data_IF_794109913871
#
_entry.id   IF_794109913871
#
_cell.length_a   1.000
_cell.length_b   1.000
_cell.length_c   1.000
_cell.angle_alpha   90.00
_cell.angle_beta   90.00
_cell.angle_gamma   90.00
#
_symmetry.space_group_name_H-M   'P 1'
#
loop_
_entity.id
_entity.type
_entity.pdbx_description
1 polymer ?
#
# COMPACT_ATOMS: atom_id res chain seq x y z
N UNK A 1 14.97 -19.98 -7.87
CA UNK A 1 14.73 -18.47 -8.94
C UNK A 1 16.47 -18.21 -8.85
N UNK A 2 16.70 -17.85 -10.44
CA UNK A 2 18.10 -17.57 -10.54
C UNK A 2 18.22 -15.99 -10.29
N UNK A 3 19.17 -15.79 -10.16
CA UNK A 3 20.31 -14.28 -9.03
C UNK A 3 19.51 -13.26 -10.93
N UNK A 4 19.98 -14.18 -12.07
CA UNK A 4 19.67 -13.09 -12.98
C UNK A 4 18.24 -13.08 -13.02
N UNK A 5 17.51 -13.90 -13.28
CA UNK A 5 15.78 -13.49 -12.90
C UNK A 5 15.37 -12.66 -11.95
N UNK A 6 15.97 -12.53 -10.95
CA UNK A 6 15.66 -11.97 -9.66
C UNK A 6 15.65 -10.44 -10.39
N UNK A 7 17.42 -9.90 -10.62
CA UNK A 7 17.89 -8.85 -10.73
C UNK A 7 16.75 -8.13 -12.47
N UNK A 8 16.48 -9.09 -13.55
CA UNK A 8 15.76 -8.58 -14.17
C UNK A 8 14.09 -8.44 -13.75
N UNK A 9 13.53 -8.83 -13.03
CA UNK A 9 12.34 -8.56 -12.39
C UNK A 9 11.86 -7.17 -11.97
N UNK A 10 13.31 -6.97 -10.66
CA UNK A 10 13.66 -5.73 -10.08
C UNK A 10 13.29 -4.69 -10.86
N UNK A 11 14.52 -4.75 -11.90
CA UNK A 11 14.57 -3.63 -13.24
C UNK A 11 13.47 -3.18 -13.78
N UNK A 12 12.16 -4.85 -14.22
CA UNK A 12 10.96 -4.29 -14.47
C UNK A 12 9.93 -3.60 -13.82
N UNK A 13 10.43 -4.05 -12.23
CA UNK A 13 9.31 -2.95 -11.55
C UNK A 13 9.74 -2.15 -11.23
N UNK A 14 10.99 -1.36 -11.37
CA UNK A 14 11.66 -0.11 -11.15
C UNK A 14 11.58 0.70 -12.64
N UNK A 15 11.26 0.11 -13.95
CA UNK A 15 10.82 0.82 -14.53
C UNK A 15 9.29 1.42 -14.78
N UNK A 16 8.37 0.30 -14.66
CA UNK A 16 7.30 0.46 -14.49
C UNK A 16 6.48 2.08 -13.13
N UNK A 17 7.34 1.75 -12.23
CA UNK A 17 7.40 2.73 -11.09
C UNK A 17 7.72 4.05 -11.48
N UNK A 18 9.00 4.05 -12.02
CA UNK A 18 9.27 5.06 -12.66
C UNK A 18 8.55 5.94 -14.05
N UNK A 19 8.03 5.23 -14.90
CA UNK A 19 6.72 5.77 -15.84
C UNK A 19 5.84 6.40 -15.19
N UNK A 20 4.89 5.51 -13.83
CA UNK A 20 3.75 6.01 -13.35
C UNK A 20 4.07 7.10 -12.82
N UNK A 21 5.56 7.62 -12.36
CA UNK A 21 5.04 9.28 -12.09
C UNK A 21 5.19 10.02 -13.39
N UNK A 22 5.53 9.81 -14.14
CA UNK A 22 5.42 10.53 -15.43
C UNK A 22 4.38 10.69 -16.57
N UNK A 23 3.88 9.23 -16.46
CA UNK A 23 2.09 8.92 -17.22
C UNK A 23 1.31 8.43 -16.46
N UNK A 24 -0.09 8.52 -16.86
CA UNK A 24 -0.95 7.40 -16.34
C UNK A 24 -0.93 6.42 -16.70
N UNK A 25 -1.12 4.92 -16.45
CA UNK A 25 -1.31 3.94 -15.91
C UNK A 25 -1.84 3.76 -17.58
N UNK A 26 -3.31 4.03 -17.83
CA UNK A 26 -3.62 3.37 -18.94
C UNK A 26 -2.99 3.87 -20.13
N UNK A 27 -2.17 4.58 -20.44
CA UNK A 27 -1.24 5.39 -21.57
C UNK A 27 -0.33 4.63 -21.76
N UNK A 28 0.48 3.83 -20.52
CA UNK A 28 1.96 2.88 -20.48
C UNK A 28 1.62 1.70 -21.12
N UNK A 29 2.62 1.43 -22.05
CA UNK A 29 2.97 0.24 -22.94
C UNK A 29 3.88 -0.62 -22.44
N UNK A 30 3.50 -1.55 -23.06
CA UNK A 30 4.69 -3.12 -22.64
C UNK A 30 6.15 -2.52 -22.99
N UNK A 31 5.95 -1.56 -24.36
CA UNK A 31 6.93 -0.71 -24.96
C UNK A 31 7.97 -0.49 -24.47
N UNK A 32 7.26 0.85 -23.92
CA UNK A 32 7.88 2.00 -22.91
C UNK A 32 8.20 1.26 -21.45
N UNK A 33 7.94 0.03 -21.16
CA UNK A 33 8.33 -0.46 -19.70
C UNK A 33 10.23 -1.53 -19.97
N UNK A 34 9.87 -2.07 -21.48
CA UNK A 34 11.00 -2.69 -22.18
C UNK A 34 12.19 -1.59 -22.24
N UNK A 35 12.03 -0.43 -22.61
CA UNK A 35 12.70 0.53 -23.19
C UNK A 35 13.38 1.23 -21.65
N UNK A 36 12.42 1.44 -20.87
CA UNK A 36 13.10 2.02 -19.48
C UNK A 36 13.64 0.95 -18.88
N UNK A 37 13.61 -0.15 -18.72
CA UNK A 37 14.39 -1.61 -18.43
C UNK A 37 15.28 -2.05 -18.81
N UNK A 38 15.63 -1.41 -20.28
CA UNK A 38 16.39 -2.00 -21.10
C UNK A 38 16.40 -3.74 -21.01
N UNK A 39 15.72 -4.15 -21.78
CA UNK A 39 15.50 -5.35 -21.77
C UNK A 39 14.52 -5.92 -22.89
N UNK A 40 14.59 -7.03 -23.90
CA UNK A 40 14.04 -7.58 -24.94
C UNK A 40 12.35 -7.66 -24.34
N UNK A 41 11.30 -7.60 -25.31
CA UNK A 41 9.88 -7.90 -24.94
C UNK A 41 9.85 -9.60 -24.49
N UNK A 42 11.03 -10.37 -25.43
CA UNK A 42 10.57 -11.91 -24.78
C UNK A 42 10.96 -11.61 -23.35
N UNK A 43 11.67 -11.55 -22.83
CA UNK A 43 12.31 -11.00 -21.54
C UNK A 43 11.04 -10.77 -20.83
N UNK A 44 10.09 -9.49 -21.12
CA UNK A 44 9.52 -9.19 -20.51
C UNK A 44 8.33 -10.66 -20.10
N UNK A 45 8.06 -10.77 -21.10
CA UNK A 45 6.86 -12.30 -21.22
C UNK A 45 7.18 -13.10 -20.83
N UNK A 46 8.22 -13.55 -20.35
CA UNK A 46 9.19 -14.14 -19.77
C UNK A 46 8.49 -13.99 -17.99
N UNK A 47 8.31 -12.99 -17.65
CA UNK A 47 8.21 -12.84 -16.12
C UNK A 47 6.93 -12.18 -16.21
N UNK A 48 6.46 -11.71 -16.72
CA UNK A 48 4.70 -10.78 -16.97
C UNK A 48 3.66 -11.20 -18.20
N UNK A 49 2.68 -11.58 -18.52
CA UNK A 49 2.20 -11.66 -19.50
C UNK A 49 1.28 -10.21 -19.94
N UNK A 50 1.02 -9.55 -19.10
CA UNK A 50 0.57 -8.22 -19.63
C UNK A 50 1.37 -7.14 -18.25
N UNK A 51 1.00 -5.78 -18.71
CA UNK A 51 1.19 -4.92 -17.83
C UNK A 51 0.21 -4.89 -16.44
N UNK A 52 -0.79 -5.40 -16.57
CA UNK A 52 -1.78 -5.25 -15.34
C UNK A 52 -1.64 -6.16 -14.32
N UNK A 53 -0.66 -7.61 -14.97
CA UNK A 53 0.17 -8.12 -14.00
C UNK A 53 1.02 -7.67 -12.93
N UNK A 54 1.75 -7.07 -13.77
CA UNK A 54 3.01 -6.44 -13.47
C UNK A 54 2.57 -5.36 -12.28
N UNK A 55 1.38 -4.50 -12.56
CA UNK A 55 0.95 -3.36 -11.69
C UNK A 55 0.60 -4.52 -10.52
N UNK A 56 -0.26 -5.36 -10.70
CA UNK A 56 -0.96 -6.21 -9.04
C UNK A 56 0.15 -6.95 -8.70
N UNK A 57 1.03 -7.45 -9.21
CA UNK A 57 2.54 -7.72 -8.92
C UNK A 57 3.44 -6.89 -7.75
N UNK A 58 3.60 -5.53 -8.18
CA UNK A 58 4.06 -4.19 -7.78
C UNK A 58 3.19 -4.30 -6.82
N UNK A 59 1.80 -3.68 -6.87
CA UNK A 59 1.20 -3.18 -5.91
C UNK A 59 0.68 -4.53 -4.54
N UNK A 60 0.91 -5.96 -4.71
CA UNK A 60 1.11 -7.01 -4.13
C UNK A 60 2.45 -6.82 -2.89
N UNK A 61 3.50 -6.69 -3.27
CA UNK A 61 4.69 -6.79 -3.18
C UNK A 61 5.20 -5.08 -1.80
N UNK A 62 4.31 -4.52 -2.70
CA UNK A 62 4.57 -2.51 -1.94
C UNK A 62 3.56 -2.87 -0.29
N UNK A 63 2.50 -3.60 -0.60
CA UNK A 63 1.23 -4.34 0.23
C UNK A 63 2.25 -4.94 1.07
N UNK A 64 2.64 -6.32 0.59
CA UNK A 64 2.92 -7.08 1.80
C UNK A 64 4.66 -6.42 2.59
N UNK A 65 5.18 -5.53 2.15
CA UNK A 65 5.98 -4.69 3.05
C UNK A 65 5.31 -4.01 4.28
N UNK A 66 4.32 -2.95 3.47
CA UNK A 66 3.67 -1.97 4.20
C UNK A 66 2.68 -2.70 5.49
N UNK A 67 2.55 -4.29 5.01
CA UNK A 67 1.30 -4.78 5.76
C UNK A 67 1.88 -5.89 6.61
N UNK A 68 3.20 -6.21 6.60
CA UNK A 68 3.69 -7.24 7.30
C UNK A 68 2.90 -7.50 8.68
N UNK A 69 2.50 -8.66 9.24
CA UNK A 69 2.09 -8.51 10.61
C UNK A 69 3.26 -8.45 12.09
N UNK A 70 4.56 -8.98 11.38
CA UNK A 70 6.30 -8.05 12.17
C UNK A 70 6.08 -6.56 12.00
N UNK A 71 5.47 -6.10 13.48
CA UNK A 71 6.44 -4.51 13.27
C UNK A 71 8.27 -4.66 13.83
N UNK A 72 8.26 -4.95 12.42
CA UNK A 72 10.15 -5.30 12.70
C UNK A 72 10.53 -3.56 12.82
N UNK A 73 11.56 -3.70 13.50
CA UNK A 73 12.62 -2.55 13.59
C UNK A 73 12.35 -1.83 12.16
N UNK A 74 12.54 -1.13 11.28
CA UNK A 74 12.34 0.01 10.42
C UNK A 74 13.53 1.31 10.70
N UNK A 75 14.04 1.93 9.79
CA UNK A 75 15.22 3.02 9.56
C UNK A 75 14.72 4.16 10.02
N UNK A 76 12.99 4.32 9.53
CA UNK A 76 12.65 5.19 9.72
C UNK A 76 11.80 5.62 11.14
N UNK A 77 11.55 4.38 11.96
CA UNK A 77 10.77 4.15 12.80
C UNK A 77 10.88 2.79 13.91
N UNK A 78 10.55 2.63 14.76
CA UNK A 78 10.58 1.26 15.62
C UNK A 78 9.63 0.87 16.61
N UNK A 79 8.43 0.03 16.13
CA UNK A 79 6.97 -0.44 16.82
C UNK A 79 7.89 -1.76 17.26
N UNK A 80 8.80 -2.95 17.10
CA UNK A 80 9.13 -3.32 17.76
C UNK A 80 8.90 -4.15 19.16
N UNK A 81 9.36 -3.00 20.05
CA UNK A 81 9.45 -2.98 21.45
C UNK A 81 8.66 -2.05 22.33
N UNK A 82 7.22 -1.68 21.71
CA UNK A 82 6.28 -1.42 22.20
C UNK A 82 4.90 -1.74 22.69
N UNK A 83 3.96 -1.34 22.96
CA UNK A 83 2.65 -2.43 23.37
C UNK A 83 2.21 -2.66 21.91
N UNK A 84 1.82 -3.84 21.60
CA UNK A 84 1.26 -4.34 20.17
C UNK A 84 -0.26 -3.74 20.21
N UNK A 85 -0.25 -2.61 20.50
CA UNK A 85 -2.07 -1.69 20.58
C UNK A 85 -2.32 -1.30 18.83
N UNK A 86 -3.66 -1.22 18.72
CA UNK A 86 -4.39 -0.98 17.73
C UNK A 86 -4.22 0.23 16.78
N UNK A 87 -3.68 1.17 18.38
CA UNK A 87 -2.84 2.87 17.30
C UNK A 87 -1.56 2.53 16.79
N UNK A 88 -0.57 1.66 17.48
CA UNK A 88 0.59 1.22 17.23
C UNK A 88 0.87 0.71 15.71
N UNK A 89 -0.10 -0.08 15.43
CA UNK A 89 -0.43 -1.04 14.14
C UNK A 89 -0.76 0.39 12.54
N UNK A 90 -1.76 1.15 13.44
CA UNK A 90 -1.87 1.95 11.95
C UNK A 90 -1.02 2.77 12.12
N UNK A 91 -0.15 3.29 12.73
CA UNK A 91 0.49 4.50 12.82
C UNK A 91 1.75 3.70 12.22
N UNK A 92 2.28 2.91 12.25
CA UNK A 92 2.92 1.39 11.57
C UNK A 92 2.81 1.74 10.06
N UNK A 93 1.60 1.73 9.73
CA UNK A 93 0.92 1.46 8.46
C UNK A 93 1.31 2.63 7.87
N UNK A 94 1.05 3.44 8.39
CA UNK A 94 1.29 4.97 8.10
C UNK A 94 2.57 5.59 7.78
N UNK A 95 3.55 5.24 8.68
CA UNK A 95 5.05 5.52 8.53
C UNK A 95 5.30 4.47 6.99
N UNK A 96 4.88 3.66 6.70
CA UNK A 96 5.21 2.74 5.39
C UNK A 96 5.12 3.33 4.28
N UNK A 97 3.34 3.58 4.62
CA UNK A 97 2.82 4.58 3.52
C UNK A 97 3.78 5.93 3.36
N UNK A 98 4.24 6.10 4.37
CA UNK A 98 5.38 7.78 4.24
C UNK A 98 6.60 7.62 3.83
N UNK A 99 7.32 6.34 4.05
CA UNK A 99 8.53 5.73 3.16
C UNK A 99 8.55 5.74 1.69
N UNK A 100 7.19 5.29 1.29
CA UNK A 100 7.05 5.00 0.05
C UNK A 100 6.26 6.16 -0.79
N UNK A 101 6.33 7.71 -0.29
CA UNK A 101 5.28 8.22 -0.75
C UNK A 101 5.26 8.61 -1.84
N UNK A 102 6.66 8.60 -2.49
CA UNK A 102 6.53 8.76 -4.20
C UNK A 102 6.12 8.08 -4.68
N UNK A 103 5.86 6.36 -4.60
CA UNK A 103 5.51 5.69 -5.27
C UNK A 103 3.97 5.26 -5.06
N UNK A 104 3.36 5.49 -3.82
CA UNK A 104 2.05 5.72 -3.44
C UNK A 104 1.32 6.75 -4.59
N UNK A 105 1.98 7.84 -4.53
CA UNK A 105 1.25 8.86 -5.26
C UNK A 105 1.33 8.27 -6.90
N UNK A 106 2.12 8.05 -7.27
CA UNK A 106 2.15 7.29 -8.44
C UNK A 106 0.98 6.09 -9.09
N UNK A 107 0.27 5.94 -8.11
CA UNK A 107 -0.35 4.67 -8.25
C UNK A 107 -1.82 5.31 -7.53
N UNK A 108 -2.15 6.26 -6.93
CA UNK A 108 -2.99 6.73 -6.27
C UNK A 108 -3.90 7.55 -7.72
N UNK A 109 -4.11 7.46 -8.89
CA UNK A 109 -5.15 7.38 -9.47
C UNK A 109 -5.76 6.88 -10.52
N UNK A 110 -6.72 6.78 -11.12
CA UNK A 110 -7.58 6.22 -12.24
C UNK A 110 -7.58 4.53 -11.42
N UNK A 111 -7.33 3.67 -12.66
CA UNK A 111 -7.80 2.27 -11.95
C UNK A 111 -6.39 1.78 -10.89
N UNK A 112 -5.02 2.47 -10.90
CA UNK A 112 -4.41 1.78 -10.07
C UNK A 112 -4.80 2.20 -8.71
N UNK A 113 -5.42 3.40 -8.34
CA UNK A 113 -6.31 3.79 -7.40
C UNK A 113 -7.16 2.78 -6.77
N UNK A 114 -7.80 2.39 -7.42
CA UNK A 114 -8.90 1.25 -7.08
C UNK A 114 -8.03 0.18 -6.95
N UNK A 115 -7.34 -0.24 -7.31
CA UNK A 115 -6.60 -1.48 -6.78
C UNK A 115 -5.87 -1.32 -5.81
N UNK A 116 -5.52 -0.43 -5.45
CA UNK A 116 -5.04 -0.16 -3.95
C UNK A 116 -5.95 -0.17 -3.39
N UNK A 117 -7.01 0.26 -3.46
CA UNK A 117 -7.92 0.51 -2.27
C UNK A 117 -8.63 -0.64 -1.82
N UNK A 118 -8.47 -1.48 -2.93
CA UNK A 118 -8.94 -2.92 -2.64
C UNK A 118 -8.12 -3.61 -2.07
N UNK A 119 -6.92 -3.68 -2.52
CA UNK A 119 -5.54 -4.73 -1.34
C UNK A 119 -5.78 -3.99 -0.36
N UNK A 120 -5.83 -2.91 0.00
CA UNK A 120 -5.64 -2.08 1.24
C UNK A 120 -6.65 -2.23 2.31
N UNK A 121 -8.15 -2.22 1.48
CA UNK A 121 -9.41 -2.55 2.33
C UNK A 121 -9.05 -4.18 3.14
N UNK A 122 -8.75 -5.57 1.70
CA UNK A 122 -8.89 -6.69 2.52
C UNK A 122 -7.84 -6.99 3.70
N UNK A 123 -6.42 -6.45 3.61
CA UNK A 123 -5.40 -6.28 4.57
C UNK A 123 -6.22 -5.55 5.90
N UNK A 124 -6.60 -4.33 5.71
CA UNK A 124 -7.14 -4.05 7.21
C UNK A 124 -8.24 -5.31 7.90
N UNK A 125 -8.97 -5.57 6.84
CA UNK A 125 -9.90 -6.53 7.22
C UNK A 125 -8.91 -7.74 7.86
N UNK A 126 -8.56 -8.41 7.14
CA UNK A 126 -7.47 -9.57 8.00
C UNK A 126 -6.86 -8.80 8.80
N UNK A 127 -6.10 -8.05 9.30
CA UNK A 127 -5.49 -7.75 10.26
C UNK A 127 -5.99 -7.14 11.41
N UNK A 128 -6.92 -6.42 11.35
CA UNK A 128 -8.17 -5.70 12.49
C UNK A 128 -9.43 -6.37 12.84
N UNK A 129 -9.96 -7.61 12.27
CA UNK A 129 -11.18 -8.54 12.06
C UNK A 129 -11.56 -8.65 13.77
N UNK A 130 -10.51 -9.30 14.52
CA UNK A 130 -10.60 -9.73 15.80
C UNK A 130 -9.96 -8.22 16.60
N UNK A 131 -9.37 -7.54 16.25
CA UNK A 131 -9.12 -6.59 17.68
C UNK A 131 -10.27 -5.00 17.31
N UNK A 132 -11.13 -5.66 16.81
CA UNK A 132 -12.16 -3.94 16.54
C UNK A 132 -13.22 -4.62 17.43
N UNK A 133 -13.35 -5.73 18.55
CA UNK A 133 -14.30 -6.28 18.99
C UNK A 133 -13.73 -6.79 20.12
N UNK A 134 -14.08 -5.86 21.56
CA UNK A 134 -14.40 -6.83 22.65
C UNK A 134 -15.78 -6.24 23.12
N UNK A 135 -15.56 -4.89 22.81
CA UNK A 135 -16.70 -4.09 23.32
C UNK A 135 -17.78 -2.73 22.33
N UNK A 136 -17.90 -4.14 21.23
CA UNK A 136 -18.78 -2.92 19.47
C UNK A 136 -20.58 -3.08 20.06
N UNK A 137 -21.25 -2.39 20.64
CA UNK A 137 -23.23 -2.61 20.27
C UNK A 137 -23.48 -3.03 19.19
N UNK A 138 -22.49 -2.91 17.97
CA UNK A 138 -22.99 -3.15 16.77
C UNK A 138 -22.48 -4.75 16.16
N UNK A 139 -23.37 -5.56 15.37
CA UNK A 139 -22.37 -6.37 14.62
C UNK A 139 -21.01 -6.24 13.87
N UNK A 140 -19.89 -7.32 14.30
CA UNK A 140 -18.76 -7.25 13.80
C UNK A 140 -18.70 -6.57 12.34
N UNK A 141 -19.44 -7.33 11.06
CA UNK A 141 -19.17 -7.08 9.90
C UNK A 141 -19.58 -5.51 9.97
N UNK A 142 -20.66 -5.21 10.46
CA UNK A 142 -20.77 -3.42 10.53
C UNK A 142 -19.29 -2.68 11.23
N UNK A 143 -18.96 -3.51 11.91
CA UNK A 143 -17.96 -2.71 12.53
C UNK A 143 -16.65 -2.41 11.79
N UNK A 144 -16.34 -3.74 11.31
CA UNK A 144 -15.66 -3.93 9.69
C UNK A 144 -15.59 -3.34 8.71
N UNK A 145 -16.36 -2.91 8.10
CA UNK A 145 -17.31 -2.03 7.13
C UNK A 145 -16.93 -0.34 7.14
N UNK A 146 -17.05 -0.20 8.58
CA UNK A 146 -17.42 1.17 8.71
C UNK A 146 -15.40 1.51 9.34
N UNK A 147 -14.92 0.43 10.02
CA UNK A 147 -13.33 0.97 10.24
C UNK A 147 -12.84 1.13 8.70
N UNK A 148 -12.90 -0.17 8.19
CA UNK A 148 -11.90 -0.15 6.91
C UNK A 148 -12.15 0.74 5.91
N UNK A 149 -13.60 1.26 5.60
CA UNK A 149 -14.22 2.19 4.61
C UNK A 149 -13.76 3.74 5.17
N UNK A 150 -14.07 3.95 6.65
CA UNK A 150 -13.47 5.68 7.29
C UNK A 150 -11.83 5.34 7.35
N UNK A 151 -11.12 4.35 7.68
CA UNK A 151 -9.49 4.28 7.63
C UNK A 151 -8.73 4.56 5.93
N UNK A 152 -9.46 3.82 4.95
CA UNK A 152 -9.28 4.33 3.45
C UNK A 152 -9.37 5.49 3.14
N UNK A 153 -10.59 5.94 3.46
CA UNK A 153 -11.38 7.48 3.14
C UNK A 153 -10.07 8.77 3.61
N UNK A 154 -9.39 7.92 5.25
CA UNK A 154 -8.42 8.82 6.09
C UNK A 154 -6.82 8.60 5.07
N UNK A 155 -7.19 7.52 4.41
CA UNK A 155 -5.47 7.79 4.15
C UNK A 155 -6.07 8.19 2.55
N UNK A 156 -6.64 8.03 1.86
CA UNK A 156 -7.15 8.57 0.66
C UNK A 156 -6.40 10.46 0.86
N UNK A 157 -7.14 10.95 2.04
CA UNK A 157 -6.90 12.10 1.87
C UNK A 157 -5.82 12.64 2.50
N UNK A 158 -5.43 12.22 3.27
CA UNK A 158 -3.69 12.07 4.14
C UNK A 158 -2.99 12.19 2.72
N UNK A 159 -2.81 10.88 1.87
CA UNK A 159 -2.25 10.94 0.44
C UNK A 159 -2.14 12.05 -0.15
N UNK A 160 -3.83 13.03 -0.69
CA UNK A 160 -4.03 13.60 -1.54
C UNK A 160 -3.47 15.47 -0.72
N UNK A 161 -3.39 15.43 0.66
CA UNK A 161 -3.07 15.64 1.44
C UNK A 161 -1.39 16.26 1.54
N UNK A 162 -0.48 15.61 0.60
CA UNK A 162 0.70 15.54 0.62
C UNK A 162 1.53 15.17 1.73
N UNK A 163 0.73 13.61 2.87
CA UNK A 163 1.04 13.33 3.65
C UNK A 163 1.67 14.21 4.85
N UNK A 164 1.37 15.71 4.96
CA UNK A 164 1.84 16.63 5.52
C UNK A 164 2.25 16.24 7.20
N UNK A 165 0.62 15.73 7.55
CA UNK A 165 0.29 15.59 9.01
C UNK A 165 1.21 14.27 9.68
N UNK A 166 1.59 14.44 10.72
CA UNK A 166 2.84 13.28 10.77
C UNK A 166 1.38 11.91 11.58
N UNK A 167 1.89 10.45 10.93
CA UNK A 167 1.43 9.83 11.09
C UNK A 167 0.74 9.20 12.63
N UNK A 168 1.65 9.47 14.03
CA UNK A 168 0.83 10.29 14.98
C UNK A 168 -0.72 10.53 15.22
N UNK A 169 -0.52 11.46 14.65
CA UNK A 169 -1.69 13.14 14.77
C UNK A 169 -2.66 12.47 13.58
N UNK A 170 -2.21 11.58 12.81
CA UNK A 170 -3.69 10.95 11.56
C UNK A 170 -4.41 10.55 12.66
N UNK A 171 -3.24 8.80 13.35
CA UNK A 171 -4.21 8.15 14.37
C UNK A 171 -4.47 9.01 15.02
N UNK A 172 -4.19 9.78 15.82
CA UNK A 172 -4.81 10.28 16.97
C UNK A 172 -6.28 11.25 16.81
N UNK A 173 -6.61 11.82 15.38
CA UNK A 173 -7.40 12.33 14.95
C UNK A 173 -8.76 11.58 14.86
N UNK A 174 -8.10 10.22 13.85
CA UNK A 174 -8.82 9.53 13.77
C UNK A 174 -9.23 8.69 15.26
N UNK A 175 -8.94 8.44 15.86
CA UNK A 175 -9.44 7.83 16.98
C UNK A 175 -10.38 8.69 17.92
N UNK A 176 -10.23 10.03 17.49
CA UNK A 176 -10.93 10.95 18.69
C UNK A 176 -12.14 10.89 17.86
N UNK A 177 -12.43 10.45 16.65
CA UNK A 177 -13.22 10.45 15.79
C UNK A 177 -14.42 9.98 16.13
N UNK A 178 -13.74 8.43 15.97
CA UNK A 178 -14.05 7.29 16.46
C UNK A 178 -14.89 7.08 17.74
N UNK A 179 -13.83 7.98 18.98
CA UNK A 179 -14.65 7.47 20.13
C UNK A 179 -15.92 8.63 20.39
N UNK A 180 -15.91 9.37 19.64
CA UNK A 180 -17.04 10.47 19.41
C UNK A 180 -18.16 9.75 19.12
N UNK A 181 -18.59 8.32 19.58
CA UNK A 181 -19.69 7.64 19.80
C UNK A 181 -19.74 6.94 20.73
#
# INVERSE_FOLDING_TARGET
MDRRQQKTKIAIHQAMTTLLKKKKFEALTVQDIIDEANIGRSTFYSHFETKEELLEEICREMFAHVFSKDLAPEKSHDFSKGRKGFANRLTHILYHLQDHKENIKAIMYGETEKLFTSYFRDYLEQTFCDELMPHSEVPKAFAIQFFTGSFCETIKWWINSDMKMPPEEVVENYQKMIKFR
#
